data_IF_970367213266
#
_entry.id   IF_970367213266
#
_cell.length_a   1.000
_cell.length_b   1.000
_cell.length_c   1.000
_cell.angle_alpha   90.00
_cell.angle_beta   90.00
_cell.angle_gamma   90.00
#
_symmetry.space_group_name_H-M   'P 1'
#
loop_
_entity.id
_entity.type
_entity.pdbx_description
1 polymer ?
#
# COMPACT_ATOMS: atom_id res chain seq x y z
N UNK A 1 -11.69 -44.45 8.47
CA UNK A 1 -12.39 -42.73 7.88
C UNK A 1 -11.52 -41.71 8.05
N UNK A 2 -10.14 -41.55 7.71
CA UNK A 2 -9.73 -40.13 7.80
C UNK A 2 -10.63 -39.02 6.86
N UNK A 3 -11.13 -38.25 7.81
CA UNK A 3 -11.58 -37.06 6.85
C UNK A 3 -10.15 -36.20 6.50
N UNK A 4 -9.73 -35.56 5.58
CA UNK A 4 -8.69 -34.78 5.30
C UNK A 4 -9.36 -33.45 4.93
N UNK A 5 -8.69 -32.68 6.29
CA UNK A 5 -9.48 -31.45 6.86
C UNK A 5 -8.45 -30.71 5.86
N UNK A 6 -9.23 -29.47 4.37
CA UNK A 6 -8.35 -29.11 4.48
C UNK A 6 -7.98 -27.81 4.66
N UNK A 7 -6.86 -27.57 5.36
CA UNK A 7 -6.04 -26.52 6.03
C UNK A 7 -6.27 -25.15 4.70
N UNK A 8 -7.32 -24.28 4.96
CA UNK A 8 -7.31 -22.77 4.41
C UNK A 8 -6.42 -21.96 4.19
N UNK A 9 -4.78 -21.72 4.09
CA UNK A 9 -4.02 -20.83 4.71
C UNK A 9 -4.80 -19.58 4.02
N UNK A 10 -5.20 -18.41 4.68
CA UNK A 10 -5.14 -17.40 4.44
C UNK A 10 -4.13 -16.81 3.16
N UNK A 11 -3.38 -16.73 2.89
CA UNK A 11 -2.68 -16.51 2.34
C UNK A 11 -3.80 -15.08 0.81
N UNK A 12 -3.81 -14.86 0.99
CA UNK A 12 -5.07 -13.67 0.11
C UNK A 12 -5.47 -12.31 0.94
N UNK A 13 -4.89 -11.52 1.58
CA UNK A 13 -5.26 -9.91 1.77
C UNK A 13 -4.69 -9.33 0.94
N UNK A 14 -5.57 -9.44 -0.95
CA UNK A 14 -5.92 -8.61 -1.61
C UNK A 14 -6.30 -7.26 -0.88
N UNK A 15 -5.61 -5.95 -1.16
CA UNK A 15 -5.93 -4.62 -0.68
C UNK A 15 -7.30 -4.54 -1.54
N UNK A 16 -7.95 -4.42 -0.73
CA UNK A 16 -9.67 -4.06 -1.17
C UNK A 16 -9.52 -2.76 -1.04
N UNK A 17 -9.83 -1.64 -2.09
CA UNK A 17 -9.79 -0.45 -2.41
C UNK A 17 -11.42 -0.39 -1.34
N UNK A 18 -11.24 0.29 -0.03
CA UNK A 18 -12.64 1.42 0.18
C UNK A 18 -13.11 2.03 -0.30
N UNK A 19 -14.51 2.14 -1.07
CA UNK A 19 -14.75 2.71 -1.75
C UNK A 19 -15.65 3.71 -0.52
N UNK A 20 -15.17 5.03 0.27
CA UNK A 20 -15.58 6.01 0.97
C UNK A 20 -16.69 7.51 0.10
N UNK A 21 -17.85 6.37 0.08
CA UNK A 21 -18.83 7.77 0.01
C UNK A 21 -19.53 8.54 1.13
N UNK A 22 -19.17 9.94 0.75
CA UNK A 22 -18.87 10.57 1.63
C UNK A 22 -20.38 11.79 0.89
N UNK A 23 -21.58 11.48 2.08
CA UNK A 23 -22.58 12.59 1.54
C UNK A 23 -22.22 13.59 2.21
N UNK A 24 -22.78 15.00 1.93
CA UNK A 24 -22.33 16.03 1.70
C UNK A 24 -23.78 17.05 2.91
N UNK A 25 -23.43 17.19 4.16
CA UNK A 25 -24.51 17.65 5.28
C UNK A 25 -24.17 18.81 4.78
N UNK A 26 -25.02 19.36 4.41
CA UNK A 26 -25.91 20.82 4.70
C UNK A 26 -26.00 21.35 5.80
N UNK A 27 -25.31 22.31 5.93
CA UNK A 27 -25.44 23.47 7.29
C UNK A 27 -26.33 24.63 7.07
N UNK A 28 -27.29 25.02 7.57
CA UNK A 28 -27.97 25.79 7.35
C UNK A 28 -27.61 27.01 8.99
N UNK A 29 -26.81 28.12 8.44
CA UNK A 29 -26.84 29.37 9.53
C UNK A 29 -27.78 30.49 9.38
N UNK A 30 -28.24 30.61 10.66
CA UNK A 30 -29.43 31.93 10.74
C UNK A 30 -28.75 32.35 12.03
N UNK A 31 -28.52 34.11 11.79
CA UNK A 31 -28.62 35.40 11.98
C UNK A 31 -28.37 35.71 13.19
N UNK A 32 -28.23 36.65 13.87
CA UNK A 32 -28.21 38.15 13.26
C UNK A 32 -26.65 39.01 13.83
N UNK A 33 -26.24 40.11 12.66
CA UNK A 33 -25.72 40.95 13.05
C UNK A 33 -25.64 42.29 14.44
N UNK A 34 -24.30 42.84 14.86
CA UNK A 34 -24.65 43.42 15.72
C UNK A 34 -23.34 44.26 14.79
N UNK A 35 -23.51 45.89 14.27
CA UNK A 35 -22.95 46.93 14.29
C UNK A 35 -22.22 47.23 15.22
N UNK A 36 -21.32 47.48 15.92
CA UNK A 36 -20.03 48.26 15.91
C UNK A 36 -18.97 49.07 15.85
N UNK A 37 -18.84 50.28 16.10
CA UNK A 37 -17.47 50.81 15.17
C UNK A 37 -16.66 51.37 15.53
N UNK A 38 -15.12 51.59 15.87
CA UNK A 38 -14.50 52.13 16.03
C UNK A 38 -12.67 51.70 17.03
N UNK A 39 -12.03 51.80 16.21
CA UNK A 39 -10.43 51.55 17.15
C UNK A 39 -9.15 50.99 16.25
N UNK A 40 -8.67 51.94 15.68
CA UNK A 40 -7.55 51.96 14.31
C UNK A 40 -6.56 51.83 15.60
N UNK A 41 -6.31 50.71 16.24
CA UNK A 41 -4.80 50.46 17.02
C UNK A 41 -3.94 49.67 15.74
N UNK A 42 -2.48 50.03 15.72
CA UNK A 42 -1.53 48.97 15.02
C UNK A 42 -1.25 47.60 15.46
N UNK A 43 -2.35 46.81 14.82
CA UNK A 43 -1.92 45.45 15.13
C UNK A 43 -0.43 45.00 14.00
N UNK A 44 0.13 44.51 15.27
CA UNK A 44 1.14 43.27 14.77
C UNK A 44 0.77 42.15 14.59
N UNK A 45 0.85 41.89 13.25
CA UNK A 45 0.36 40.48 12.07
C UNK A 45 0.74 39.19 13.23
N UNK A 46 -0.28 38.92 13.98
CA UNK A 46 0.62 37.40 15.04
C UNK A 46 0.23 36.00 14.01
N UNK A 47 0.01 36.24 12.14
CA UNK A 47 -0.37 35.31 11.35
C UNK A 47 1.09 34.51 11.34
N UNK A 48 2.08 34.48 11.02
CA UNK A 48 3.50 34.68 10.79
C UNK A 48 3.88 33.60 11.60
N UNK A 49 3.89 33.80 12.86
CA UNK A 49 4.05 32.98 14.01
C UNK A 49 3.68 31.54 14.21
N UNK A 50 2.27 31.85 13.79
CA UNK A 50 1.29 30.28 14.38
C UNK A 50 1.71 29.48 13.30
N UNK A 51 2.12 29.69 12.12
CA UNK A 51 2.30 28.46 11.20
C UNK A 51 3.34 28.13 11.19
N UNK A 52 4.15 28.74 11.55
CA UNK A 52 5.85 27.77 11.30
C UNK A 52 5.71 26.71 13.11
N UNK A 53 5.00 27.19 13.48
CA UNK A 53 4.92 26.33 15.02
C UNK A 53 3.82 25.04 14.87
N UNK A 54 3.33 25.24 14.18
CA UNK A 54 2.17 24.46 13.73
C UNK A 54 2.71 22.94 12.88
N UNK A 55 3.53 23.28 12.33
CA UNK A 55 4.32 22.26 11.22
C UNK A 55 5.13 21.68 11.91
N UNK A 56 6.30 22.52 12.78
CA UNK A 56 7.10 21.94 13.71
C UNK A 56 6.32 20.91 14.51
N UNK A 57 5.36 20.85 15.19
CA UNK A 57 4.65 19.89 16.04
C UNK A 57 4.25 18.65 15.17
N UNK A 58 3.54 19.17 13.94
CA UNK A 58 3.01 17.83 12.92
C UNK A 58 4.16 16.63 12.84
N UNK A 59 5.33 17.51 12.50
CA UNK A 59 6.31 16.91 11.84
C UNK A 59 7.06 16.05 13.08
N UNK A 60 7.32 16.28 13.99
CA UNK A 60 7.23 15.83 15.94
C UNK A 60 7.04 14.86 16.13
N UNK A 61 5.57 14.98 15.76
CA UNK A 61 4.70 13.85 16.22
C UNK A 61 4.79 12.37 14.70
N UNK A 62 4.77 12.81 13.56
CA UNK A 62 5.24 11.92 13.09
C UNK A 62 6.45 11.31 13.06
N UNK A 63 7.42 11.84 13.26
CA UNK A 63 8.76 11.01 13.34
C UNK A 63 8.74 10.31 14.43
N UNK A 64 7.88 10.76 15.99
CA UNK A 64 7.79 10.53 17.16
C UNK A 64 6.95 8.79 16.58
N UNK A 65 6.25 8.85 15.46
CA UNK A 65 5.16 7.78 15.29
C UNK A 65 5.79 7.05 13.89
N UNK A 66 7.05 7.30 13.24
CA UNK A 66 7.56 6.64 12.55
C UNK A 66 8.43 5.86 13.64
N UNK A 67 9.17 6.03 14.83
CA UNK A 67 10.07 5.52 15.33
C UNK A 67 9.84 4.25 16.16
N UNK A 68 8.18 4.96 16.91
CA UNK A 68 7.15 4.03 17.60
C UNK A 68 6.90 2.53 17.01
N UNK A 69 7.09 3.16 15.30
CA UNK A 69 6.72 1.66 14.61
C UNK A 69 8.21 0.82 14.34
N UNK A 70 8.93 1.46 14.14
CA UNK A 70 10.63 0.29 14.19
C UNK A 70 10.93 -0.08 15.12
N UNK A 71 10.33 0.66 16.22
CA UNK A 71 10.46 0.07 17.72
C UNK A 71 9.88 -1.26 18.02
N UNK A 72 9.10 -1.58 18.04
CA UNK A 72 7.52 -2.39 17.97
C UNK A 72 8.08 -3.89 17.14
N UNK A 73 8.52 -4.66 17.84
CA UNK A 73 8.98 -6.20 17.33
C UNK A 73 7.76 -7.02 17.60
N UNK A 74 8.21 -8.36 16.76
CA UNK A 74 7.46 -9.21 17.21
C UNK A 74 7.76 -10.07 18.42
N UNK A 75 6.79 -10.68 19.40
CA UNK A 75 6.84 -10.87 20.76
C UNK A 75 6.45 -9.79 21.81
N UNK A 76 6.23 -8.95 21.60
CA UNK A 76 5.70 -7.43 22.38
C UNK A 76 4.71 -7.83 22.78
N UNK A 77 4.05 -7.70 23.57
CA UNK A 77 2.51 -7.45 24.04
C UNK A 77 2.00 -6.35 23.59
N UNK A 78 0.31 -6.32 23.31
CA UNK A 78 -0.26 -5.25 23.04
C UNK A 78 0.03 -3.86 23.85
N UNK A 79 -0.05 -4.00 25.29
CA UNK A 79 0.20 -2.81 26.42
C UNK A 79 1.19 -2.24 25.90
N UNK A 80 2.58 -3.06 25.64
CA UNK A 80 4.06 -2.48 25.12
C UNK A 80 3.89 -1.98 23.62
N UNK A 81 3.01 -2.61 23.08
CA UNK A 81 2.79 -1.36 21.34
C UNK A 81 1.93 -0.20 22.24
N UNK A 82 1.56 -0.06 22.52
CA UNK A 82 -0.19 1.38 23.28
C UNK A 82 0.97 1.91 23.66
N UNK A 83 1.94 1.52 24.88
CA UNK A 83 2.66 2.66 25.53
C UNK A 83 4.06 3.03 23.97
N UNK A 84 4.57 2.52 23.43
CA UNK A 84 5.12 2.82 22.37
C UNK A 84 4.67 4.05 21.36
N UNK A 85 3.66 3.99 21.25
CA UNK A 85 2.51 4.72 20.33
C UNK A 85 2.08 5.81 21.21
N UNK A 86 1.66 5.52 22.14
CA UNK A 86 1.48 6.81 22.87
C UNK A 86 -0.09 6.66 23.07
N UNK A 87 -0.80 5.45 23.33
CA UNK A 87 -2.37 5.39 23.15
C UNK A 87 -2.75 3.93 22.82
N UNK A 88 -4.35 3.58 23.02
CA UNK A 88 -4.76 2.52 23.17
C UNK A 88 -5.27 1.85 21.17
N UNK A 89 -4.99 1.11 20.82
CA UNK A 89 -5.33 0.86 19.73
C UNK A 89 -6.78 0.42 19.35
N UNK A 90 -7.45 0.89 18.24
CA UNK A 90 -8.89 0.46 17.42
C UNK A 90 -8.43 -1.30 17.38
N UNK A 91 -9.84 -2.49 18.01
CA UNK A 91 -9.83 -3.73 17.53
C UNK A 91 -10.38 -3.26 16.09
N UNK A 92 -10.24 -4.12 15.03
CA UNK A 92 -10.38 -3.59 13.87
C UNK A 92 -10.83 -5.33 13.22
N UNK A 93 -10.39 -6.00 14.34
CA UNK A 93 -11.31 -8.08 13.70
C UNK A 93 -10.69 -8.55 14.96
N UNK A 94 -11.42 -9.74 15.44
CA UNK A 94 -10.89 -10.76 15.95
C UNK A 94 -10.87 -12.09 15.86
N UNK A 95 -10.53 -13.12 16.12
CA UNK A 95 -11.12 -14.66 15.41
C UNK A 95 -10.48 -15.58 16.70
N UNK A 96 -11.03 -16.50 16.65
CA UNK A 96 -10.81 -17.50 17.77
C UNK A 96 -10.52 -18.71 16.76
N UNK A 97 -9.31 -20.29 17.03
CA UNK A 97 -9.61 -21.14 16.18
C UNK A 97 -8.42 -21.85 17.44
N UNK A 98 -8.90 -22.86 18.04
CA UNK A 98 -7.73 -23.91 18.34
C UNK A 98 -7.63 -23.40 19.79
N UNK A 99 -8.43 -22.55 20.18
CA UNK A 99 -7.97 -21.92 21.82
C UNK A 99 -7.19 -20.77 21.73
N UNK A 100 -6.31 -20.50 20.32
CA UNK A 100 -5.86 -19.54 20.18
C UNK A 100 -6.45 -18.18 19.51
N UNK A 101 -6.27 -16.88 20.21
CA UNK A 101 -6.94 -15.86 19.67
C UNK A 101 -5.95 -14.83 18.68
N UNK A 102 -6.58 -14.86 17.57
CA UNK A 102 -5.82 -13.45 16.88
C UNK A 102 -6.49 -12.56 16.77
N UNK A 103 -6.04 -11.42 16.65
CA UNK A 103 -6.66 -9.95 16.70
C UNK A 103 -5.76 -8.73 16.18
N UNK A 104 -6.68 -7.92 15.11
CA UNK A 104 -5.90 -6.76 14.70
C UNK A 104 -6.30 -5.35 15.42
N UNK A 105 -4.97 -4.56 15.54
CA UNK A 105 -5.40 -3.35 15.99
C UNK A 105 -4.65 -2.10 15.31
N UNK A 106 -5.78 -0.99 14.98
CA UNK A 106 -5.48 -0.18 14.10
C UNK A 106 -4.66 1.10 14.82
N UNK A 107 -3.71 1.89 14.47
CA UNK A 107 -3.61 3.28 14.90
C UNK A 107 -3.93 4.37 13.66
N UNK A 108 -4.66 5.06 13.32
CA UNK A 108 -5.05 5.81 12.26
C UNK A 108 -4.82 7.27 12.96
N UNK A 109 -4.20 8.25 12.01
CA UNK A 109 -4.10 9.25 11.85
C UNK A 109 -4.25 10.39 10.01
N UNK A 110 -3.76 11.18 10.67
CA UNK A 110 -4.04 12.42 9.57
C UNK A 110 -5.51 11.75 8.58
N UNK A 111 -6.80 11.43 9.17
CA UNK A 111 -7.60 11.08 8.10
C UNK A 111 -7.49 9.81 7.20
N UNK A 112 -6.91 9.03 7.55
CA UNK A 112 -6.59 7.73 7.12
C UNK A 112 -5.27 7.75 6.31
N UNK A 113 -4.39 9.02 6.15
CA UNK A 113 -3.68 8.78 5.43
C UNK A 113 -2.25 8.19 5.89
N UNK A 114 -2.03 7.81 7.23
CA UNK A 114 -1.15 7.21 8.00
C UNK A 114 -1.36 6.51 8.85
N UNK A 115 -1.11 5.14 8.71
CA UNK A 115 -1.49 4.10 10.14
C UNK A 115 -0.44 3.37 10.71
N UNK A 116 -0.61 2.51 11.48
CA UNK A 116 -0.23 1.54 11.87
C UNK A 116 -1.13 0.67 12.37
N UNK A 117 -0.67 -0.62 11.79
CA UNK A 117 -1.81 -1.66 11.85
C UNK A 117 -0.82 -2.76 12.88
N UNK A 118 -1.34 -3.47 13.67
CA UNK A 118 -0.70 -4.43 14.45
C UNK A 118 -1.82 -5.88 14.64
N UNK A 119 -1.11 -7.11 14.29
CA UNK A 119 -1.48 -8.37 14.41
C UNK A 119 -1.47 -9.04 15.43
N UNK A 120 -2.02 -9.34 16.63
CA UNK A 120 -1.71 -10.25 17.72
C UNK A 120 -2.09 -11.46 17.76
N UNK A 121 -1.63 -12.75 18.37
CA UNK A 121 -1.67 -14.25 18.51
C UNK A 121 -1.44 -14.20 19.98
N UNK A 122 -2.42 -14.43 21.07
CA UNK A 122 -2.48 -15.23 22.37
C UNK A 122 -2.09 -13.91 23.02
N UNK A 123 -2.28 -12.51 22.67
CA UNK A 123 -1.97 -11.11 23.45
C UNK A 123 -0.33 -10.75 23.02
N UNK A 124 -0.04 -11.33 22.37
CA UNK A 124 1.73 -10.69 21.68
C UNK A 124 1.75 -10.57 20.18
N UNK A 125 2.46 -9.89 19.79
CA UNK A 125 2.99 -9.49 18.13
C UNK A 125 2.94 -10.81 17.36
N UNK A 126 2.56 -10.71 16.20
CA UNK A 126 2.53 -11.95 15.19
C UNK A 126 3.09 -11.32 13.72
N UNK A 127 2.49 -9.85 14.14
CA UNK A 127 3.26 -8.87 12.61
C UNK A 127 2.43 -7.35 13.29
N UNK A 128 3.15 -6.72 12.15
CA UNK A 128 3.22 -5.00 11.69
C UNK A 128 3.01 -4.81 10.90
N UNK A 129 2.21 -3.88 10.43
CA UNK A 129 2.55 -2.64 8.68
C UNK A 129 1.83 -1.58 8.95
N UNK A 130 2.58 -0.74 8.17
CA UNK A 130 2.48 0.83 8.43
C UNK A 130 1.84 1.16 6.92
N UNK A 131 0.94 2.47 6.87
CA UNK A 131 0.82 3.17 5.40
C UNK A 131 1.26 4.34 5.81
N UNK A 132 2.07 4.99 6.33
CA UNK A 132 2.47 6.07 6.32
C UNK A 132 3.57 6.18 5.05
N UNK A 133 2.88 7.58 4.64
CA UNK A 133 3.93 7.77 3.07
C UNK A 133 4.47 9.44 3.46
N UNK A 134 4.61 9.62 4.58
CA UNK A 134 5.56 10.98 5.10
C UNK A 134 7.05 11.02 5.82
N UNK A 135 7.17 9.53 6.49
CA UNK A 135 8.11 9.38 7.24
C UNK A 135 8.99 9.01 6.23
N UNK A 136 10.57 9.82 6.58
CA UNK A 136 12.09 10.16 6.01
C UNK A 136 12.01 9.21 5.52
N UNK A 137 12.06 9.96 3.94
CA UNK A 137 12.35 9.18 2.50
C UNK A 137 13.89 8.08 2.84
N UNK A 138 14.02 7.05 3.02
CA UNK A 138 15.27 6.37 2.53
C UNK A 138 15.76 6.84 1.46
N UNK A 139 17.32 6.61 1.28
CA UNK A 139 17.98 7.32 0.06
C UNK A 139 17.42 6.80 -1.37
N UNK A 140 16.58 8.07 -2.17
CA UNK A 140 16.18 7.57 -3.20
C UNK A 140 17.04 6.77 -4.08
N UNK A 141 16.88 5.32 -4.56
CA UNK A 141 17.66 4.41 -5.68
C UNK A 141 18.10 5.29 -6.63
N UNK A 142 19.25 5.02 -6.79
CA UNK A 142 20.72 5.44 -7.61
C UNK A 142 19.93 4.67 -9.43
N UNK A 143 18.61 4.60 -9.61
CA UNK A 143 18.55 4.18 -11.37
C UNK A 143 17.02 4.13 -10.73
N UNK A 144 16.38 3.98 -12.41
CA UNK A 144 14.90 3.94 -12.64
C UNK A 144 14.14 3.14 -11.80
N UNK A 145 12.73 3.39 -11.50
CA UNK A 145 11.63 2.46 -10.92
C UNK A 145 11.60 1.87 -11.75
N UNK A 146 11.51 1.49 -13.10
CA UNK A 146 11.48 0.82 -13.92
C UNK A 146 12.35 -0.31 -14.18
N UNK A 147 13.90 -0.07 -14.11
CA UNK A 147 14.84 -0.40 -13.56
C UNK A 147 14.95 -1.07 -12.79
N UNK A 148 15.03 -0.97 -11.38
CA UNK A 148 14.83 -1.84 -10.36
C UNK A 148 13.77 -2.66 -10.70
N UNK A 149 12.75 -2.06 -10.98
CA UNK A 149 11.68 -3.38 -11.23
C UNK A 149 11.86 -4.93 -12.44
N UNK A 150 12.70 -4.05 -13.02
CA UNK A 150 13.14 -5.40 -14.18
C UNK A 150 14.16 -6.26 -13.25
N UNK A 151 15.29 -5.15 -12.86
CA UNK A 151 16.32 -5.95 -12.34
C UNK A 151 16.00 -7.03 -10.61
N UNK A 152 14.99 -6.30 -10.02
CA UNK A 152 15.24 -7.31 -8.94
C UNK A 152 14.16 -8.60 -9.39
N UNK A 153 14.61 -9.73 -9.12
CA UNK A 153 14.22 -10.88 -9.03
C UNK A 153 13.91 -12.08 -8.26
N UNK A 154 13.19 -12.48 -8.04
CA UNK A 154 11.94 -13.88 -7.25
C UNK A 154 13.62 -14.57 -6.62
N UNK A 155 13.64 -14.75 -5.39
CA UNK A 155 14.78 -15.78 -5.25
C UNK A 155 15.68 -14.67 -4.61
N UNK A 156 16.17 -13.95 -4.71
CA UNK A 156 17.21 -12.91 -4.52
C UNK A 156 17.12 -12.47 -2.74
N UNK A 157 18.11 -12.22 -2.26
CA UNK A 157 18.25 -12.09 -0.81
C UNK A 157 18.04 -10.40 -0.35
N UNK A 158 17.89 -10.45 0.83
CA UNK A 158 17.52 -8.83 0.84
C UNK A 158 19.18 -7.99 0.88
N UNK A 159 20.33 -8.48 0.87
CA UNK A 159 21.55 -8.12 0.74
C UNK A 159 21.42 -7.80 -0.91
N UNK A 160 21.38 -8.87 -1.77
CA UNK A 160 21.47 -8.37 -2.94
C UNK A 160 19.98 -7.29 -3.50
N UNK A 161 19.00 -7.82 -3.19
CA UNK A 161 18.00 -6.25 -3.73
C UNK A 161 18.66 -5.39 -3.12
N UNK A 162 19.28 -5.04 -1.82
CA UNK A 162 19.80 -3.79 -1.32
C UNK A 162 21.18 -3.34 -1.55
N UNK A 163 21.75 -4.01 -2.50
CA UNK A 163 23.24 -3.64 -3.35
C UNK A 163 22.58 -3.35 -4.43
N UNK A 164 21.57 -3.52 -5.04
CA UNK A 164 21.04 -2.93 -6.17
C UNK A 164 20.20 -1.59 -5.83
N UNK A 165 19.41 -1.46 -4.41
CA UNK A 165 18.75 -0.20 -4.67
C UNK A 165 18.81 0.59 -3.65
N UNK A 166 20.21 0.38 -2.97
CA UNK A 166 20.29 0.83 -1.35
C UNK A 166 19.15 0.18 -0.50
N UNK A 167 19.31 1.07 0.31
CA UNK A 167 18.43 0.34 1.82
C UNK A 167 17.29 1.04 1.61
N UNK A 168 16.05 -0.03 1.65
CA UNK A 168 15.39 0.19 1.62
C UNK A 168 14.55 0.20 3.49
N UNK A 169 13.07 0.60 3.44
CA UNK A 169 12.44 0.83 4.77
C UNK A 169 11.25 -0.39 4.80
N UNK A 170 10.95 -1.18 6.35
CA UNK A 170 10.06 -2.01 6.10
C UNK A 170 8.84 -1.57 5.97
N UNK A 171 8.29 -2.18 5.63
CA UNK A 171 6.09 -1.27 5.54
C UNK A 171 5.72 -2.65 6.27
N UNK A 172 6.23 -3.79 6.52
CA UNK A 172 5.65 -4.74 7.02
C UNK A 172 6.35 -6.28 7.50
N UNK A 173 6.20 -6.51 8.87
CA UNK A 173 6.89 -7.51 9.24
C UNK A 173 5.56 -8.75 9.93
N UNK A 174 5.83 -9.67 9.48
CA UNK A 174 4.99 -10.62 10.18
C UNK A 174 5.38 -12.14 10.24
N UNK A 175 5.44 -12.87 11.50
CA UNK A 175 5.84 -14.07 11.69
C UNK A 175 4.74 -15.04 12.09
N UNK A 176 4.67 -16.37 11.35
CA UNK A 176 3.65 -16.81 11.35
C UNK A 176 4.08 -18.22 11.18
N UNK A 177 3.94 -18.77 11.95
CA UNK A 177 4.08 -20.76 11.94
C UNK A 177 5.96 -20.57 11.67
N UNK A 178 6.57 -19.73 12.19
CA UNK A 178 8.28 -20.18 11.81
C UNK A 178 8.42 -19.04 10.36
N UNK A 179 7.44 -18.64 9.65
CA UNK A 179 7.63 -18.05 8.45
C UNK A 179 8.23 -16.68 8.61
N UNK A 180 8.79 -15.89 8.80
CA UNK A 180 9.17 -14.99 8.34
C UNK A 180 8.99 -14.17 7.17
N UNK A 181 8.12 -12.98 7.08
CA UNK A 181 7.50 -12.69 5.90
C UNK A 181 7.66 -10.58 6.54
N UNK A 182 8.86 -9.75 5.39
CA UNK A 182 9.12 -8.79 5.26
C UNK A 182 9.14 -8.24 4.13
N UNK A 183 8.17 -6.99 4.33
CA UNK A 183 8.21 -6.09 2.90
C UNK A 183 9.26 -4.97 3.15
N UNK A 184 9.84 -5.02 2.20
CA UNK A 184 10.85 -3.33 2.23
C UNK A 184 10.17 -2.32 0.59
N UNK A 185 10.09 -1.05 0.92
CA UNK A 185 9.35 0.29 0.38
C UNK A 185 10.85 0.67 -0.22
N UNK A 186 11.22 0.99 -1.45
CA UNK A 186 12.00 2.04 -1.79
C UNK A 186 10.96 3.03 -2.70
N UNK A 187 11.12 3.86 -2.06
CA UNK A 187 10.40 4.87 -2.63
C UNK A 187 10.99 6.59 -3.50
N UNK A 188 10.61 6.69 -4.63
CA UNK A 188 11.41 7.73 -5.26
C UNK A 188 10.76 9.07 -5.31
N UNK A 189 9.54 9.06 -4.89
CA UNK A 189 8.32 10.40 -4.63
C UNK A 189 7.23 10.21 -4.06
N UNK A 190 6.48 10.75 -3.63
CA UNK A 190 5.02 10.48 -3.17
C UNK A 190 4.37 9.37 -3.95
N UNK A 191 4.33 9.40 -5.04
CA UNK A 191 3.72 8.66 -6.26
C UNK A 191 4.33 7.82 -6.65
N UNK A 192 5.61 7.63 -6.58
CA UNK A 192 6.19 6.56 -7.35
C UNK A 192 7.19 5.56 -6.19
N UNK A 193 6.88 3.84 -6.08
CA UNK A 193 7.16 3.21 -5.07
C UNK A 193 7.91 2.25 -5.79
N UNK A 194 8.73 1.21 -5.37
CA UNK A 194 9.11 -0.51 -5.31
C UNK A 194 8.81 -0.98 -4.09
N UNK A 195 7.70 -1.86 -4.08
CA UNK A 195 7.78 -2.86 -2.32
C UNK A 195 8.36 -3.89 -3.05
N UNK A 196 9.24 -5.08 -2.20
CA UNK A 196 9.74 -6.00 -2.66
C UNK A 196 9.11 -7.09 -1.06
N UNK A 197 8.30 -7.80 -0.99
CA UNK A 197 8.45 -8.67 -0.26
C UNK A 197 9.35 -10.31 -0.14
N UNK A 198 9.74 -10.32 1.24
CA UNK A 198 10.70 -11.67 1.31
C UNK A 198 9.61 -12.39 2.25
N UNK A 199 10.55 -13.76 2.01
CA UNK A 199 10.14 -14.66 2.71
C UNK A 199 11.22 -15.59 3.24
N UNK A 200 11.54 -15.52 4.85
CA UNK A 200 12.80 -16.31 5.08
C UNK A 200 13.98 -15.73 4.42
N UNK A 201 14.28 -14.53 4.35
CA UNK A 201 15.14 -13.42 3.51
C UNK A 201 15.06 -13.68 1.89
N UNK A 202 14.24 -14.51 1.26
CA UNK A 202 14.07 -15.04 -0.01
C UNK A 202 13.11 -13.69 -0.56
N UNK A 203 13.40 -12.93 -1.52
CA UNK A 203 12.01 -12.58 -2.57
C UNK A 203 11.37 -13.50 -3.05
N UNK A 204 9.98 -13.25 -2.66
CA UNK A 204 8.74 -13.71 -3.03
C UNK A 204 7.99 -13.03 -3.60
N UNK A 205 7.40 -11.90 -3.52
CA UNK A 205 6.96 -10.82 -4.23
C UNK A 205 7.45 -9.32 -4.54
N UNK A 206 7.10 -8.77 -5.89
CA UNK A 206 7.46 -7.58 -6.19
C UNK A 206 6.47 -6.81 -6.35
N UNK A 207 5.99 -5.51 -6.13
CA UNK A 207 4.99 -4.77 -7.22
C UNK A 207 5.58 -3.03 -7.01
N UNK A 208 5.19 -2.31 -8.32
CA UNK A 208 5.58 -1.33 -8.24
C UNK A 208 4.32 -0.12 -8.54
N UNK A 209 4.48 0.93 -7.85
CA UNK A 209 2.99 1.64 -7.92
C UNK A 209 3.80 3.15 -8.56
N UNK A 210 3.15 3.84 -9.24
CA UNK A 210 3.32 5.21 -9.75
C UNK A 210 3.06 4.91 -11.22
N UNK A 211 2.87 5.91 -12.02
CA UNK A 211 2.89 5.95 -13.43
C UNK A 211 3.82 6.89 -13.76
N UNK A 212 5.12 5.95 -14.24
CA UNK A 212 6.07 6.31 -14.75
C UNK A 212 5.77 5.39 -16.26
N UNK A 213 4.94 5.89 -16.87
CA UNK A 213 5.33 5.87 -18.48
C UNK A 213 6.56 6.30 -18.48
N UNK A 214 7.91 5.80 -18.66
CA UNK A 214 9.12 6.12 -18.71
C UNK A 214 8.80 7.30 -20.11
N UNK A 215 9.22 9.08 -19.79
CA UNK A 215 9.42 9.41 -21.08
C UNK A 215 10.19 9.08 -22.21
N UNK A 216 9.41 8.89 -23.82
CA UNK A 216 9.93 7.59 -24.14
C UNK A 216 9.86 6.71 -24.87
N UNK A 217 9.01 5.99 -23.66
CA UNK A 217 8.40 4.17 -23.86
C UNK A 217 7.02 5.20 -24.37
N UNK A 218 7.71 4.70 -26.21
CA UNK A 218 6.20 4.80 -26.83
C UNK A 218 5.70 2.39 -26.43
N UNK A 219 4.32 3.01 -25.41
CA UNK A 219 3.75 1.63 -25.65
C UNK A 219 3.20 1.89 -26.76
N UNK A 220 3.02 1.04 -27.63
CA UNK A 220 2.06 1.29 -28.75
C UNK A 220 0.79 1.33 -27.97
N UNK A 221 0.15 2.02 -28.46
CA UNK A 221 -1.50 2.50 -27.86
C UNK A 221 -2.10 1.55 -28.46
N UNK A 222 -2.80 0.91 -27.30
CA UNK A 222 -3.18 -0.41 -27.45
C UNK A 222 -4.31 -0.20 -29.05
N UNK A 223 -4.55 -1.48 -29.73
CA UNK A 223 -5.74 -1.48 -30.71
C UNK A 223 -7.28 -0.73 -30.58
N UNK A 224 -7.22 -1.51 -29.60
CA UNK A 224 -8.72 -1.37 -28.74
C UNK A 224 -8.97 -0.17 -28.30
N UNK A 225 -10.19 0.44 -27.89
CA UNK A 225 -10.25 1.93 -26.84
C UNK A 225 -9.97 0.47 -25.65
N UNK A 226 -10.48 1.36 -24.64
CA UNK A 226 -10.54 0.81 -23.20
C UNK A 226 -11.63 0.15 -22.98
N UNK A 227 -12.44 0.26 -23.50
CA UNK A 227 -13.85 -0.54 -23.21
C UNK A 227 -14.11 -1.70 -23.82
N UNK A 228 -13.79 -1.51 -25.45
CA UNK A 228 -13.42 -2.91 -26.48
C UNK A 228 -12.61 -4.26 -25.63
N UNK A 229 -11.14 -3.52 -24.90
CA UNK A 229 -9.94 -3.89 -24.38
C UNK A 229 -10.89 -4.77 -23.18
N UNK A 230 -11.45 -3.83 -22.39
CA UNK A 230 -11.93 -4.70 -21.35
C UNK A 230 -12.91 -5.90 -21.29
N UNK A 231 -14.21 -5.34 -22.86
CA UNK A 231 -14.59 -6.59 -23.40
C UNK A 231 -13.89 -7.67 -23.45
N UNK A 232 -12.97 -7.85 -24.25
CA UNK A 232 -12.06 -8.71 -24.89
C UNK A 232 -11.62 -9.78 -23.58
N UNK A 233 -11.74 -9.02 -22.50
CA UNK A 233 -11.06 -10.18 -21.11
C UNK A 233 -12.45 -11.14 -21.19
N UNK A 234 -12.49 -11.70 -21.72
CA UNK A 234 -13.16 -13.23 -20.93
C UNK A 234 -12.94 -14.37 -20.21
N UNK A 235 -13.68 -15.15 -19.40
CA UNK A 235 -13.20 -16.51 -19.25
C UNK A 235 -12.24 -17.09 -20.15
N UNK A 236 -11.39 -17.98 -19.93
CA UNK A 236 -10.65 -19.07 -20.33
C UNK A 236 -9.73 -18.16 -21.39
N UNK A 237 -9.62 -16.75 -21.81
CA UNK A 237 -8.39 -16.05 -22.06
C UNK A 237 -7.35 -16.03 -21.91
N UNK A 238 -6.35 -16.38 -22.34
CA UNK A 238 -4.86 -16.72 -22.03
C UNK A 238 -4.02 -14.69 -22.11
N UNK A 239 -2.82 -14.84 -21.21
CA UNK A 239 -2.47 -13.57 -21.53
C UNK A 239 -1.95 -13.64 -23.04
N UNK A 240 -1.17 -14.30 -23.57
CA UNK A 240 -0.67 -14.62 -24.87
C UNK A 240 -1.90 -13.80 -25.75
N UNK A 241 -2.90 -14.29 -25.80
CA UNK A 241 -3.72 -13.20 -26.91
C UNK A 241 -4.58 -12.34 -26.18
N UNK A 242 -4.36 -12.03 -24.98
CA UNK A 242 -4.54 -10.66 -24.51
C UNK A 242 -3.56 -9.30 -25.22
N UNK A 243 -2.03 -10.05 -25.31
CA UNK A 243 -0.98 -9.28 -25.74
C UNK A 243 -1.14 -9.55 -27.53
N UNK A 244 -1.71 -10.29 -28.37
CA UNK A 244 -2.14 -10.45 -29.32
C UNK A 244 -3.51 -9.35 -29.94
N UNK A 245 -3.98 -8.88 -29.09
CA UNK A 245 -4.97 -8.06 -29.31
C UNK A 245 -4.80 -6.63 -29.08
N UNK A 246 -3.47 -6.47 -27.76
CA UNK A 246 -4.11 -5.43 -27.17
C UNK A 246 -2.31 -5.00 -27.42
N UNK A 247 -1.71 -5.37 -27.61
CA UNK A 247 -0.16 -5.40 -27.53
C UNK A 247 0.35 -5.58 -25.99
N UNK A 248 2.04 -5.04 -25.70
CA UNK A 248 2.18 -6.03 -24.50
C UNK A 248 1.88 -5.01 -23.60
N UNK A 249 1.52 -5.78 -22.05
CA UNK A 249 1.27 -5.31 -21.01
C UNK A 249 2.73 -4.49 -20.55
N UNK A 250 2.46 -4.10 -18.81
CA UNK A 250 3.26 -3.82 -17.97
C UNK A 250 2.94 -4.53 -17.08
N UNK A 251 4.04 -5.23 -16.70
CA UNK A 251 4.45 -5.90 -14.97
C UNK A 251 4.25 -5.21 -13.94
N UNK A 252 3.10 -4.71 -13.35
CA UNK A 252 3.23 -4.12 -12.11
C UNK A 252 3.30 -4.87 -10.40
N UNK A 253 2.53 -6.20 -10.70
CA UNK A 253 3.25 -7.13 -9.61
C UNK A 253 3.46 -8.17 -10.38
N UNK A 254 4.14 -9.35 -9.58
CA UNK A 254 4.45 -10.17 -9.46
C UNK A 254 4.78 -10.91 -8.17
N UNK A 255 4.39 -12.40 -7.99
CA UNK A 255 4.61 -12.82 -6.51
C UNK A 255 4.48 -14.85 -6.79
N UNK A 256 5.32 -15.06 -5.59
CA UNK A 256 5.38 -16.56 -6.23
C UNK A 256 5.81 -17.09 -4.52
N UNK A 257 3.95 -18.01 -3.91
CA UNK A 257 3.94 -18.34 -2.97
C UNK A 257 3.84 -19.63 -2.68
N UNK A 258 4.77 -20.61 -2.45
CA UNK A 258 4.57 -22.24 -2.90
C UNK A 258 4.71 -22.24 -4.66
N UNK A 259 3.54 -22.80 -4.53
CA UNK A 259 2.87 -23.45 -6.02
C UNK A 259 2.45 -22.15 -6.75
N UNK A 260 1.98 -21.25 -5.83
CA UNK A 260 1.01 -20.56 -5.97
C UNK A 260 1.68 -19.18 -6.84
N UNK A 261 1.32 -18.58 -8.12
CA UNK A 261 1.45 -17.46 -8.76
C UNK A 261 1.20 -16.62 -9.13
N UNK A 262 1.44 -15.15 -8.85
CA UNK A 262 0.12 -14.35 -9.16
C UNK A 262 1.10 -13.46 -9.91
N UNK A 263 0.25 -12.55 -10.92
CA UNK A 263 0.88 -11.52 -11.10
C UNK A 263 -0.32 -10.43 -12.59
N UNK A 264 -0.16 -9.29 -11.24
CA UNK A 264 -1.05 -7.70 -12.23
C UNK A 264 -0.35 -7.76 -13.52
N UNK A 265 -1.10 -6.78 -14.11
CA UNK A 265 -0.42 -6.55 -15.80
C UNK A 265 -1.37 -5.35 -16.28
N UNK A 266 -0.94 -4.70 -16.32
CA UNK A 266 -1.72 -3.17 -17.16
C UNK A 266 -1.40 -2.67 -18.58
N UNK A 267 -2.69 -2.53 -19.22
CA UNK A 267 -2.68 -1.92 -20.40
C UNK A 267 -2.95 0.04 -20.34
N UNK A 268 -2.10 0.86 -20.74
CA UNK A 268 -2.83 2.17 -20.36
C UNK A 268 -2.35 2.99 -21.64
N UNK A 269 -3.56 3.87 -21.82
CA UNK A 269 -4.28 4.66 -23.25
C UNK A 269 -3.21 5.77 -23.01
N UNK A 270 -3.38 6.42 -22.01
CA UNK A 270 -3.18 7.84 -21.98
C UNK A 270 -1.69 8.34 -21.12
N UNK A 271 -1.35 9.15 -21.66
CA UNK A 271 0.31 9.29 -20.90
C UNK A 271 0.11 9.55 -19.50
N UNK A 272 -1.00 10.43 -18.41
CA UNK A 272 -1.45 10.69 -17.29
C UNK A 272 -1.73 9.15 -16.86
N UNK A 273 -2.16 8.02 -17.12
CA UNK A 273 -1.98 6.59 -16.83
C UNK A 273 -3.53 6.69 -16.19
N UNK A 274 -4.07 7.72 -16.15
CA UNK A 274 -6.06 7.45 -15.37
C UNK A 274 -6.46 6.77 -16.26
N UNK A 275 -6.33 6.34 -17.56
CA UNK A 275 -6.91 5.40 -19.11
C UNK A 275 -6.16 3.95 -18.51
N UNK A 276 -6.78 3.11 -17.76
CA UNK A 276 -6.23 2.03 -17.99
C UNK A 276 -7.23 0.54 -18.07
N UNK A 277 -6.67 -0.96 -18.29
CA UNK A 277 -6.93 -1.74 -18.26
C UNK A 277 -6.43 -2.55 -17.56
N UNK A 278 -6.81 -2.89 -16.05
CA UNK A 278 -6.04 -4.50 -15.40
C UNK A 278 -6.72 -5.67 -15.23
N UNK A 279 -5.27 -6.47 -15.37
CA UNK A 279 -5.96 -7.90 -14.92
C UNK A 279 -5.04 -8.43 -14.12
N UNK A 280 -5.13 -8.90 -13.43
CA UNK A 280 -4.33 -10.54 -12.72
C UNK A 280 -4.79 -11.56 -13.24
N UNK A 281 -3.11 -12.26 -13.39
CA UNK A 281 -3.23 -13.48 -13.87
C UNK A 281 -2.78 -14.37 -12.63
N UNK A 282 -3.38 -15.34 -12.61
CA UNK A 282 -3.30 -16.45 -11.01
C UNK A 282 -3.04 -18.11 -12.19
N UNK A 283 -1.59 -18.64 -11.82
CA UNK A 283 -1.38 -19.68 -12.57
C UNK A 283 -1.56 -20.11 -13.57
N UNK A 284 -1.52 -18.66 -14.65
CA UNK A 284 -1.94 -18.43 -15.81
C UNK A 284 -3.20 -18.53 -16.33
N UNK A 285 -3.60 -18.97 -15.23
CA UNK A 285 -5.53 -17.98 -15.78
C UNK A 285 -6.00 -17.01 -15.30
N UNK A 286 -6.65 -15.88 -16.28
CA UNK A 286 -7.07 -14.35 -15.32
C UNK A 286 -8.37 -14.33 -14.45
N UNK A 287 -7.99 -13.98 -12.91
CA UNK A 287 -8.73 -14.33 -12.00
C UNK A 287 -9.45 -12.83 -11.83
N UNK A 288 -8.87 -11.82 -12.26
CA UNK A 288 -9.99 -10.70 -11.93
C UNK A 288 -9.29 -9.72 -12.89
N UNK A 289 -10.39 -8.70 -13.78
CA UNK A 289 -9.71 -7.57 -14.39
C UNK A 289 -11.04 -6.32 -13.69
N UNK A 290 -10.14 -5.07 -13.89
CA UNK A 290 -10.99 -3.93 -13.59
C UNK A 290 -10.05 -2.99 -14.73
N UNK A 291 -11.19 -1.72 -14.56
CA UNK A 291 -10.71 -0.54 -15.62
C UNK A 291 -11.03 0.45 -14.76
N UNK A 292 -10.08 1.87 -15.43
CA UNK A 292 -10.37 3.31 -14.33
C UNK A 292 -11.90 3.95 -14.83
N UNK A 293 -12.17 3.68 -15.65
CA UNK A 293 -13.45 4.02 -15.91
C UNK A 293 -14.94 3.09 -15.79
N UNK A 294 -15.57 3.05 -14.97
CA UNK A 294 -16.85 2.35 -14.65
C UNK A 294 -17.80 2.95 -15.54
N UNK A 295 -18.13 1.44 -16.10
CA UNK A 295 -19.73 1.62 -17.27
C UNK A 295 -20.46 2.85 -16.80
N UNK A 296 -20.77 3.46 -18.25
CA UNK A 296 -21.33 4.77 -17.63
C UNK A 296 -23.41 3.77 -18.20
#
# INVERSE_FOLDING_TARGET
MLKRSTLAVLCGFIVCPLTLSIKPALAQESTPEILETVGLEHQSNPTATVTTNIQSAELIALRARAQAYEMIQVGMTLAQVESLIGGKGEEISSSEYNGSVTASYNWIWDGGLSSINVITQDGVVVGKSTTDYRLDAAPKPNMSRAQAYERVQIGMTLQQVQSLLGTGRITRISELNGNKTLAYKWQWDSTRSLTVTLQNDVTKAKARIGNALAPGSALSAPRLSPYEAYDAIQAGVTLAQLEAQLGKPRQMSFSQFGNSISSTYVWVWNRNGLTYVEVTVSNGQITHKSTSRPEQ
#
